data_IF_497803932302
#
_entry.id   IF_497803932302
#
_cell.length_a   1.000
_cell.length_b   1.000
_cell.length_c   1.000
_cell.angle_alpha   90.00
_cell.angle_beta   90.00
_cell.angle_gamma   90.00
#
_symmetry.space_group_name_H-M   'P 1'
#
loop_
_entity.id
_entity.type
_entity.pdbx_description
1 polymer ?
#
# COMPACT_ATOMS: atom_id res chain seq x y z
N UNK A 1 38.68 43.59 -6.51
CA UNK A 1 38.11 43.95 -7.13
C UNK A 1 36.77 42.93 -6.46
N UNK A 2 35.68 43.86 -6.14
CA UNK A 2 34.47 44.53 -6.91
C UNK A 2 33.83 43.43 -7.30
N UNK A 3 32.43 43.53 -7.08
CA UNK A 3 31.12 43.13 -7.71
C UNK A 3 31.31 42.31 -8.53
N UNK A 4 29.79 41.34 -9.24
CA UNK A 4 28.34 41.53 -8.98
C UNK A 4 28.18 40.64 -10.38
N UNK A 5 27.30 39.45 -9.50
CA UNK A 5 25.69 39.48 -9.89
C UNK A 5 24.66 39.44 -11.16
N UNK A 6 23.98 38.57 -10.91
CA UNK A 6 22.79 38.94 -11.84
C UNK A 6 22.13 38.07 -13.56
N UNK A 7 21.56 37.45 -14.13
CA UNK A 7 20.66 37.30 -14.48
C UNK A 7 20.11 37.39 -15.81
N UNK A 8 19.21 36.40 -15.99
CA UNK A 8 18.38 35.61 -17.27
C UNK A 8 18.39 35.10 -18.93
N UNK A 9 18.47 34.54 -18.77
CA UNK A 9 17.21 33.86 -20.15
C UNK A 9 16.49 32.55 -19.64
N UNK A 10 15.12 32.41 -19.47
CA UNK A 10 14.24 31.54 -20.35
C UNK A 10 12.90 31.63 -21.06
N UNK A 11 13.51 30.87 -21.83
CA UNK A 11 12.27 30.73 -22.67
C UNK A 11 12.01 29.49 -23.75
N UNK A 12 11.30 28.58 -23.57
CA UNK A 12 10.07 28.05 -24.44
C UNK A 12 9.86 27.75 -25.62
N UNK A 13 9.24 26.63 -25.11
CA UNK A 13 8.23 26.77 -26.56
C UNK A 13 7.03 25.89 -25.86
N UNK A 14 5.90 26.33 -25.81
CA UNK A 14 4.43 26.17 -25.17
C UNK A 14 3.63 25.53 -26.43
N UNK A 15 2.85 24.77 -26.39
CA UNK A 15 1.46 24.54 -27.00
C UNK A 15 0.04 24.09 -25.58
N UNK A 16 -1.04 24.82 -26.25
CA UNK A 16 -1.81 25.05 -25.47
C UNK A 16 -3.11 24.77 -25.03
N UNK A 17 -3.70 24.69 -24.40
CA UNK A 17 -4.92 24.10 -23.94
C UNK A 17 -5.21 23.94 -22.38
N UNK A 18 -4.58 24.76 -21.83
CA UNK A 18 -4.84 24.52 -20.40
C UNK A 18 -5.03 26.52 -19.89
N UNK A 19 -6.01 26.42 -20.30
CA UNK A 19 -6.67 28.23 -20.54
C UNK A 19 -7.95 28.27 -20.48
N UNK A 20 -8.99 27.93 -19.57
CA UNK A 20 -10.17 28.15 -19.51
C UNK A 20 -10.78 26.99 -18.22
N UNK A 21 -11.09 27.67 -17.12
CA UNK A 21 -12.41 26.98 -16.41
C UNK A 21 -12.27 27.26 -14.93
N UNK A 22 -12.24 28.82 -14.06
CA UNK A 22 -11.91 28.94 -13.31
C UNK A 22 -13.31 29.81 -13.51
N UNK A 23 -14.25 29.41 -13.22
CA UNK A 23 -15.78 30.44 -13.24
C UNK A 23 -16.84 29.30 -13.05
N UNK A 24 -17.99 29.10 -11.48
CA UNK A 24 -19.27 28.91 -11.24
C UNK A 24 -19.43 27.64 -11.03
N UNK A 25 -18.92 27.16 -9.52
CA UNK A 25 -20.21 26.18 -8.63
C UNK A 25 -20.39 27.36 -7.85
N UNK A 26 -21.38 27.91 -7.64
CA UNK A 26 -22.27 28.21 -6.04
C UNK A 26 -23.74 28.62 -6.54
N UNK A 27 -24.48 27.97 -5.10
CA UNK A 27 -25.97 27.74 -5.08
C UNK A 27 -26.09 26.29 -4.93
N UNK A 28 -26.68 25.24 -4.45
CA UNK A 28 -27.52 25.65 -3.50
C UNK A 28 -27.72 24.04 -2.57
N UNK A 29 -28.03 24.80 -1.43
CA UNK A 29 -28.53 23.97 -0.24
C UNK A 29 -29.93 23.87 -0.17
N UNK A 30 -30.88 22.84 0.48
CA UNK A 30 -31.99 22.40 0.67
C UNK A 30 -32.76 21.36 0.49
N UNK A 31 -33.04 19.97 1.08
CA UNK A 31 -33.76 19.52 2.53
C UNK A 31 -34.21 18.63 2.64
N UNK A 32 -34.49 17.92 3.63
CA UNK A 32 -35.36 17.25 3.85
C UNK A 32 -35.34 16.29 5.52
N UNK A 33 -36.06 16.81 6.42
CA UNK A 33 -36.19 16.20 7.30
C UNK A 33 -36.80 15.39 7.62
N UNK A 34 -36.46 14.39 8.68
CA UNK A 34 -37.39 13.22 9.11
C UNK A 34 -37.08 12.90 10.58
N UNK A 35 -38.12 12.11 11.79
CA UNK A 35 -38.42 12.62 12.89
C UNK A 35 -38.08 11.25 13.66
N UNK A 36 -37.78 10.89 15.29
CA UNK A 36 -37.48 9.91 15.73
C UNK A 36 -38.83 10.19 16.83
N UNK A 37 -39.33 9.01 17.33
CA UNK A 37 -39.55 8.35 18.65
C UNK A 37 -40.13 7.25 18.07
N UNK A 38 -40.04 6.02 19.66
CA UNK A 38 -39.55 6.44 21.10
C UNK A 38 -39.43 5.10 21.15
N UNK A 39 -38.91 4.75 22.50
CA UNK A 39 -39.17 3.74 23.65
C UNK A 39 -37.78 3.23 24.05
N UNK A 40 -37.90 3.72 25.35
CA UNK A 40 -37.54 3.27 27.16
C UNK A 40 -36.86 1.74 27.49
N UNK A 41 -35.58 1.92 27.52
CA UNK A 41 -35.11 2.05 28.93
C UNK A 41 -35.14 0.97 29.91
N UNK A 42 -34.10 0.29 30.07
CA UNK A 42 -33.46 -0.11 31.34
C UNK A 42 -33.62 -1.28 31.57
N UNK A 43 -32.76 -2.21 31.78
CA UNK A 43 -31.70 -2.93 33.75
C UNK A 43 -30.63 -3.57 32.84
N UNK A 44 -29.26 -3.33 32.86
CA UNK A 44 -28.25 -3.78 33.08
C UNK A 44 -27.07 -3.33 33.88
N UNK A 45 -26.80 -2.50 34.76
CA UNK A 45 -26.19 -1.75 35.30
C UNK A 45 -25.17 -1.81 36.31
N UNK A 46 -24.35 -2.46 36.47
CA UNK A 46 -22.93 -2.87 37.31
C UNK A 46 -21.55 -2.90 36.69
N UNK A 47 -21.89 -3.73 35.51
CA UNK A 47 -20.86 -4.20 34.73
C UNK A 47 -19.91 -2.65 33.82
N UNK A 48 -21.15 -1.88 33.30
CA UNK A 48 -20.74 -0.80 32.30
C UNK A 48 -19.95 0.39 33.01
N UNK A 49 -20.21 0.64 34.22
CA UNK A 49 -19.49 1.65 34.65
C UNK A 49 -18.15 1.84 35.12
N UNK A 50 -17.31 0.46 35.41
CA UNK A 50 -15.76 1.01 34.96
C UNK A 50 -15.31 0.78 33.05
N UNK A 51 -16.18 0.30 32.35
CA UNK A 51 -15.94 0.67 31.14
C UNK A 51 -16.39 1.83 30.62
N UNK A 52 -17.12 2.60 31.15
CA UNK A 52 -17.58 4.02 30.57
C UNK A 52 -16.56 5.08 31.35
N UNK A 53 -15.81 4.92 32.42
CA UNK A 53 -14.86 5.51 32.76
C UNK A 53 -13.43 5.81 32.01
N UNK A 54 -13.46 4.35 31.67
CA UNK A 54 -12.37 4.29 30.48
C UNK A 54 -12.58 4.63 29.27
N UNK A 55 -13.77 4.87 28.62
CA UNK A 55 -14.16 4.81 27.44
C UNK A 55 -14.54 6.67 27.44
N UNK A 56 -14.71 7.02 28.33
CA UNK A 56 -14.81 9.03 28.27
C UNK A 56 -13.30 9.30 28.51
N UNK A 57 -12.64 8.60 29.73
CA UNK A 57 -11.28 9.29 29.48
C UNK A 57 -10.82 9.17 28.38
N UNK A 58 -11.08 8.28 27.60
CA UNK A 58 -10.35 7.96 25.83
C UNK A 58 -10.83 9.36 25.44
N UNK A 59 -12.25 9.60 25.34
CA UNK A 59 -13.05 10.12 24.25
C UNK A 59 -12.94 11.67 24.75
N UNK A 60 -12.37 11.61 26.38
CA UNK A 60 -11.98 13.29 26.47
C UNK A 60 -10.33 13.67 25.90
N UNK A 61 -9.70 12.46 26.46
CA UNK A 61 -8.48 12.72 25.31
C UNK A 61 -8.48 12.73 23.88
N UNK A 62 -9.28 12.18 23.16
CA UNK A 62 -9.32 11.97 21.74
C UNK A 62 -10.29 13.75 21.08
N UNK A 63 -11.01 13.88 22.12
CA UNK A 63 -12.20 15.46 21.95
C UNK A 63 -10.98 16.49 22.08
N UNK A 64 -9.79 16.07 22.69
CA UNK A 64 -8.41 17.44 22.78
C UNK A 64 -7.71 17.46 21.88
N UNK A 65 -7.52 16.31 20.55
CA UNK A 65 -6.87 15.75 19.65
C UNK A 65 -7.84 16.45 18.40
N UNK A 66 -9.02 16.54 18.43
CA UNK A 66 -9.51 16.18 17.26
C UNK A 66 -10.04 18.31 16.74
N UNK A 67 -9.28 19.29 17.44
CA UNK A 67 -9.17 20.41 17.45
C UNK A 67 -8.25 21.08 16.15
N UNK A 68 -7.44 20.50 15.49
CA UNK A 68 -6.48 20.78 15.18
C UNK A 68 -6.98 20.66 13.56
N UNK A 69 -8.19 20.64 12.82
CA UNK A 69 -8.86 21.16 11.81
C UNK A 69 -9.74 22.31 11.63
N UNK A 70 -9.17 23.72 10.91
CA UNK A 70 -9.55 25.06 10.77
C UNK A 70 -8.66 26.27 11.55
N UNK A 71 -7.49 26.27 11.14
CA UNK A 71 -6.32 27.35 11.50
C UNK A 71 -6.42 27.74 10.17
N UNK A 72 -7.94 28.28 9.77
CA UNK A 72 -7.61 29.86 8.16
C UNK A 72 -6.96 30.74 8.84
N UNK A 73 -5.83 31.09 8.11
CA UNK A 73 -5.36 32.60 8.23
C UNK A 73 -6.05 33.37 9.56
N UNK A 74 -4.94 33.37 10.67
CA UNK A 74 -4.88 34.51 11.54
C UNK A 74 -3.62 34.47 12.00
N UNK A 75 -2.62 35.71 11.66
CA UNK A 75 -1.09 36.28 11.56
C UNK A 75 -0.67 37.01 12.35
N UNK A 76 -1.51 36.23 13.93
CA UNK A 76 -1.17 36.65 15.20
C UNK A 76 -1.20 35.75 16.00
N UNK A 77 -0.33 34.99 16.80
CA UNK A 77 -0.20 33.84 17.31
C UNK A 77 -1.12 34.10 19.24
N UNK A 78 -2.80 33.50 18.83
CA UNK A 78 -3.24 34.03 19.82
C UNK A 78 -2.49 33.09 21.47
N UNK A 79 -2.38 34.09 22.47
CA UNK A 79 -1.55 34.11 24.06
C UNK A 79 -1.84 32.65 23.82
N UNK A 80 -2.81 31.80 24.01
CA UNK A 80 -3.34 29.59 23.85
C UNK A 80 -2.56 29.26 23.29
N UNK A 81 -2.13 29.82 21.87
CA UNK A 81 -1.19 28.90 20.80
C UNK A 81 -0.11 29.41 21.28
N UNK A 82 0.69 30.39 22.04
CA UNK A 82 1.80 30.75 22.51
C UNK A 82 2.09 29.43 23.19
N UNK A 83 0.88 29.53 24.56
CA UNK A 83 1.32 29.04 25.60
C UNK A 83 1.31 27.11 25.34
N UNK A 84 0.37 26.87 24.45
CA UNK A 84 0.59 25.46 23.94
C UNK A 84 1.94 25.63 23.25
N UNK A 85 2.15 25.58 22.63
CA UNK A 85 3.86 26.00 22.03
C UNK A 85 4.65 26.08 22.52
N UNK A 86 4.90 26.60 23.57
CA UNK A 86 5.95 27.01 24.90
C UNK A 86 5.65 25.60 25.21
N UNK A 87 4.75 25.04 25.75
CA UNK A 87 4.43 23.52 26.68
C UNK A 87 5.53 22.33 25.47
N UNK A 88 4.65 22.62 24.29
CA UNK A 88 5.80 21.61 22.99
C UNK A 88 7.18 21.68 23.25
N UNK A 89 7.79 23.02 23.01
CA UNK A 89 9.17 23.39 23.52
C UNK A 89 9.87 22.47 24.86
N UNK A 90 9.02 22.49 25.96
CA UNK A 90 9.43 22.06 27.23
C UNK A 90 9.32 20.63 27.01
N UNK A 91 8.51 20.39 26.52
CA UNK A 91 8.25 18.23 26.36
C UNK A 91 9.15 18.00 25.18
N UNK A 92 8.81 18.05 24.24
CA UNK A 92 10.06 18.16 22.82
C UNK A 92 11.57 17.08 23.54
N UNK A 93 12.01 18.18 24.40
CA UNK A 93 13.61 17.30 24.64
C UNK A 93 13.36 15.88 25.40
N UNK A 94 12.32 15.84 26.24
CA UNK A 94 11.87 14.55 27.11
C UNK A 94 11.42 13.80 25.58
N UNK A 95 10.68 13.93 25.17
CA UNK A 95 10.27 13.20 24.18
C UNK A 95 11.40 12.47 23.42
N UNK A 96 12.06 13.18 22.64
CA UNK A 96 13.29 13.20 21.97
C UNK A 96 14.02 11.73 22.64
N UNK A 97 14.40 12.42 24.06
CA UNK A 97 15.44 11.53 25.12
C UNK A 97 14.87 9.84 25.45
N UNK A 98 13.50 10.14 25.35
CA UNK A 98 12.86 8.66 25.42
C UNK A 98 12.27 7.98 24.17
N UNK A 99 12.59 8.87 22.68
CA UNK A 99 13.18 7.97 21.45
C UNK A 99 14.27 7.47 21.44
N UNK A 100 15.62 8.32 21.88
CA UNK A 100 16.68 7.89 22.16
C UNK A 100 16.96 6.47 22.94
N UNK A 101 16.49 7.16 24.18
CA UNK A 101 16.81 5.55 24.98
C UNK A 101 15.95 4.70 24.58
N UNK A 102 14.52 4.38 24.03
CA UNK A 102 14.04 3.08 23.32
C UNK A 102 14.56 2.59 22.12
N UNK A 103 15.59 3.66 21.38
CA UNK A 103 16.22 3.31 20.55
C UNK A 103 17.73 2.49 20.76
N UNK A 104 18.05 2.55 21.81
CA UNK A 104 18.86 1.61 22.36
C UNK A 104 18.96 0.32 22.55
N UNK A 105 17.86 0.10 22.68
CA UNK A 105 17.13 -1.08 22.88
C UNK A 105 16.81 -2.12 21.50
N UNK A 106 17.33 -1.40 20.43
CA UNK A 106 17.04 -2.35 19.49
C UNK A 106 19.06 -2.45 18.50
N UNK A 107 19.15 -3.67 18.17
CA UNK A 107 17.82 -4.81 17.70
C UNK A 107 17.37 -5.29 18.90
N UNK A 108 16.06 -5.73 19.02
CA UNK A 108 15.26 -6.77 19.73
C UNK A 108 15.73 -7.82 19.16
N UNK A 109 16.87 -8.27 20.57
CA UNK A 109 17.42 -10.36 20.23
C UNK A 109 16.79 -11.39 19.89
N UNK A 110 15.57 -11.00 20.39
CA UNK A 110 14.53 -12.75 20.17
C UNK A 110 13.26 -12.22 19.21
N UNK A 111 13.66 -10.95 18.13
CA UNK A 111 12.72 -10.70 16.87
C UNK A 111 12.94 -11.35 15.68
N UNK A 112 14.89 -11.24 16.03
CA UNK A 112 16.18 -11.42 14.70
C UNK A 112 15.73 -12.59 13.77
N UNK A 113 15.43 -13.76 14.50
CA UNK A 113 14.82 -15.03 13.75
C UNK A 113 13.57 -14.64 12.62
N UNK A 114 12.19 -13.77 13.50
CA UNK A 114 11.30 -13.80 12.70
C UNK A 114 11.83 -12.85 11.21
N UNK A 115 12.59 -12.10 11.46
CA UNK A 115 13.05 -10.99 10.31
C UNK A 115 13.78 -12.00 9.39
N UNK A 116 14.83 -12.75 10.07
CA UNK A 116 15.73 -13.75 8.90
C UNK A 116 14.37 -14.73 8.08
N UNK A 117 13.28 -15.06 8.89
CA UNK A 117 12.21 -15.67 8.39
C UNK A 117 11.25 -14.90 7.26
N UNK A 118 11.31 -13.94 7.35
CA UNK A 118 10.76 -12.80 6.37
C UNK A 118 11.67 -12.89 4.92
N UNK A 119 12.73 -12.96 5.44
CA UNK A 119 13.74 -12.60 4.17
C UNK A 119 13.84 -14.15 3.59
N UNK A 120 14.01 -14.90 4.18
CA UNK A 120 13.90 -16.63 3.61
C UNK A 120 12.19 -16.85 2.67
N UNK A 121 11.47 -15.99 3.46
CA UNK A 121 9.96 -16.74 2.47
C UNK A 121 10.32 -15.23 1.77
N UNK A 122 10.26 -14.23 1.76
CA UNK A 122 11.06 -13.44 0.39
C UNK A 122 11.63 -13.89 -1.01
N UNK A 123 12.43 -14.34 -0.53
CA UNK A 123 13.49 -15.11 -1.41
C UNK A 123 12.87 -16.21 -2.23
N UNK A 124 11.91 -17.23 -1.67
CA UNK A 124 11.65 -18.54 -1.74
C UNK A 124 10.21 -17.56 -2.74
N UNK A 125 10.00 -16.70 -2.19
CA UNK A 125 8.61 -16.11 -2.87
C UNK A 125 8.63 -15.76 -4.27
N UNK A 126 9.78 -14.66 -4.47
CA UNK A 126 10.19 -14.04 -5.59
C UNK A 126 10.64 -15.18 -6.77
N UNK A 127 11.32 -16.55 -5.92
CA UNK A 127 11.87 -17.03 -7.17
C UNK A 127 10.49 -18.16 -7.60
N UNK A 128 9.22 -18.27 -6.72
CA UNK A 128 8.37 -19.30 -6.84
C UNK A 128 7.87 -18.39 -8.39
N UNK A 129 7.44 -17.23 -7.67
CA UNK A 129 6.76 -16.22 -8.63
C UNK A 129 7.48 -16.04 -10.08
N UNK A 130 8.27 -15.87 -10.16
CA UNK A 130 9.23 -15.55 -11.22
C UNK A 130 9.14 -16.76 -12.12
N UNK A 131 9.34 -18.72 -11.54
CA UNK A 131 8.53 -19.32 -12.45
C UNK A 131 7.29 -19.58 -12.68
N UNK A 132 6.55 -19.50 -11.84
CA UNK A 132 4.94 -18.77 -12.12
C UNK A 132 4.96 -17.76 -13.45
N UNK A 133 5.73 -16.75 -13.77
CA UNK A 133 5.54 -16.00 -14.19
C UNK A 133 5.90 -16.48 -15.94
N UNK A 134 6.49 -16.78 -15.91
CA UNK A 134 7.00 -17.30 -17.16
C UNK A 134 6.30 -18.72 -17.78
N UNK A 135 5.41 -19.42 -16.96
CA UNK A 135 4.75 -20.31 -17.22
C UNK A 135 2.88 -19.99 -17.83
N UNK A 136 2.73 -19.04 -16.70
CA UNK A 136 1.24 -18.72 -16.72
C UNK A 136 1.59 -16.80 -17.18
N UNK A 137 0.28 -16.71 -17.96
CA UNK A 137 0.25 -15.45 -18.63
C UNK A 137 -0.48 -14.64 -17.74
N UNK A 138 0.72 -13.31 -17.21
CA UNK A 138 -0.05 -12.22 -16.74
C UNK A 138 -0.33 -10.73 -17.84
N UNK A 139 -1.36 -10.23 -17.15
CA UNK A 139 -1.64 -9.11 -18.35
C UNK A 139 -1.76 -8.00 -17.42
N UNK A 140 -1.10 -6.98 -17.77
CA UNK A 140 -1.31 -5.89 -16.42
C UNK A 140 -2.04 -4.53 -17.63
N UNK A 141 -2.88 -3.51 -17.38
CA UNK A 141 -3.17 -2.55 -17.90
C UNK A 141 -2.11 -1.47 -18.23
N UNK A 142 -2.02 -1.03 -19.59
CA UNK A 142 -1.36 -0.04 -19.92
C UNK A 142 -1.50 1.64 -19.15
N UNK A 143 -3.15 1.47 -19.11
CA UNK A 143 -3.54 2.88 -18.85
C UNK A 143 -3.95 2.58 -16.86
N UNK A 144 -3.77 1.72 -16.47
CA UNK A 144 -4.38 1.63 -14.89
C UNK A 144 -3.71 0.31 -14.12
N UNK A 145 -3.46 0.64 -13.01
CA UNK A 145 -2.72 -0.48 -12.63
C UNK A 145 -3.56 -2.08 -12.67
N UNK A 146 -4.36 -2.25 -12.80
CA UNK A 146 -5.52 -3.31 -12.98
C UNK A 146 -4.38 -4.99 -13.24
N UNK A 147 -4.75 -5.71 -13.03
CA UNK A 147 -3.66 -6.80 -13.34
C UNK A 147 -4.67 -8.41 -13.47
N UNK A 148 -4.32 -9.01 -14.36
CA UNK A 148 -5.20 -10.14 -14.53
C UNK A 148 -4.38 -11.22 -14.70
N UNK A 149 -4.82 -12.44 -14.35
CA UNK A 149 -3.88 -14.24 -14.82
C UNK A 149 -4.55 -14.95 -15.74
N UNK A 150 -4.72 -14.46 -16.46
CA UNK A 150 -5.02 -15.67 -17.49
C UNK A 150 -4.43 -15.09 -18.99
N UNK A 151 -4.75 -16.01 -20.05
CA UNK A 151 -3.83 -15.76 -21.51
C UNK A 151 -4.83 -14.77 -22.08
N UNK A 152 -6.15 -14.75 -21.79
CA UNK A 152 -6.81 -13.60 -22.27
C UNK A 152 -7.17 -12.44 -21.52
N UNK A 153 -6.98 -11.08 -21.65
CA UNK A 153 -7.63 -10.40 -20.20
C UNK A 153 -9.26 -10.33 -20.34
N UNK A 154 -9.72 -10.02 -19.52
CA UNK A 154 -11.25 -9.37 -19.36
C UNK A 154 -11.66 -8.71 -19.91
N UNK A 155 -13.32 -8.50 -20.31
CA UNK A 155 -14.06 -7.09 -20.97
C UNK A 155 -14.61 -6.65 -20.02
N UNK A 156 -14.46 -6.88 -18.59
CA UNK A 156 -14.90 -6.32 -18.07
C UNK A 156 -14.31 -4.37 -18.25
N UNK A 157 -15.48 -3.83 -18.24
CA UNK A 157 -15.52 -2.61 -18.18
C UNK A 157 -15.04 -1.16 -16.95
N UNK A 158 -14.12 -1.69 -16.37
CA UNK A 158 -13.99 -0.94 -14.84
C UNK A 158 -12.29 0.05 -15.52
N UNK A 159 -11.55 0.03 -16.44
CA UNK A 159 -10.41 0.89 -16.95
C UNK A 159 -10.96 2.28 -16.55
N UNK A 160 -10.25 2.54 -15.48
CA UNK A 160 -10.24 3.94 -14.93
C UNK A 160 -8.44 5.05 -15.36
N UNK A 161 -8.50 4.86 -17.07
CA UNK A 161 -7.31 5.84 -17.44
C UNK A 161 -7.34 6.68 -17.16
N UNK A 162 -6.24 7.58 -17.21
CA UNK A 162 -5.73 9.12 -16.61
C UNK A 162 -6.85 9.77 -17.02
N UNK A 163 -7.49 9.86 -18.31
CA UNK A 163 -8.17 10.59 -18.84
C UNK A 163 -9.91 10.62 -18.03
N UNK A 164 -10.27 11.95 -17.09
CA UNK A 164 -11.30 11.93 -16.40
C UNK A 164 -12.74 11.73 -17.11
N UNK A 165 -12.88 10.93 -18.31
CA UNK A 165 -13.81 11.09 -19.75
C UNK A 165 -14.27 9.24 -19.59
N UNK A 166 -15.76 9.16 -18.90
CA UNK A 166 -16.15 7.86 -18.50
C UNK A 166 -15.26 6.66 -17.63
N UNK A 167 -15.84 6.13 -17.03
CA UNK A 167 -15.32 4.85 -16.31
C UNK A 167 -15.56 3.52 -16.50
N UNK A 168 -16.15 3.47 -17.55
CA UNK A 168 -16.38 2.30 -18.44
C UNK A 168 -15.80 2.18 -19.68
N UNK A 169 -14.44 1.55 -19.80
CA UNK A 169 -13.70 1.57 -20.92
C UNK A 169 -13.25 -0.16 -20.48
N UNK A 170 -12.99 -0.67 -21.80
CA UNK A 170 -11.77 -1.73 -22.12
C UNK A 170 -10.32 -1.43 -21.42
N UNK A 171 -10.03 -2.32 -20.97
CA UNK A 171 -8.43 -2.49 -20.90
C UNK A 171 -7.48 -2.65 -22.08
N UNK A 172 -6.43 -2.15 -22.24
CA UNK A 172 -5.91 -2.61 -23.27
C UNK A 172 -4.67 -3.15 -22.39
N UNK A 173 -4.38 -4.69 -22.64
CA UNK A 173 -3.74 -5.62 -21.94
C UNK A 173 -1.74 -5.55 -22.61
N UNK A 174 -1.20 -5.91 -21.77
CA UNK A 174 0.41 -5.55 -22.21
C UNK A 174 0.61 -6.73 -21.08
N UNK A 175 1.47 -7.99 -21.37
CA UNK A 175 2.36 -8.41 -20.48
C UNK A 175 3.06 -8.16 -19.49
N UNK A 176 2.51 -8.58 -18.31
CA UNK A 176 2.57 -8.17 -16.93
C UNK A 176 4.20 -8.75 -16.77
N UNK A 177 4.49 -8.11 -15.22
CA UNK A 177 5.86 -8.39 -14.20
C UNK A 177 5.59 -8.89 -13.37
N UNK A 178 6.92 -9.32 -12.94
CA UNK A 178 6.94 -9.43 -11.78
C UNK A 178 6.00 -8.28 -10.17
N UNK A 179 6.63 -7.25 -11.03
CA UNK A 179 6.79 -5.89 -9.96
C UNK A 179 5.17 -5.25 -9.78
N UNK A 180 4.06 -6.00 -11.10
CA UNK A 180 2.66 -5.90 -11.19
C UNK A 180 2.08 -6.76 -10.21
N UNK A 181 2.94 -7.83 -9.82
CA UNK A 181 1.96 -8.83 -9.15
C UNK A 181 2.63 -8.60 -7.71
N UNK A 182 3.44 -8.59 -7.23
CA UNK A 182 4.44 -7.94 -5.98
C UNK A 182 5.34 -6.97 -6.19
N UNK A 183 4.07 -5.86 -5.91
CA UNK A 183 4.37 -4.36 -6.00
C UNK A 183 5.35 -3.68 -5.16
N UNK A 184 6.61 -3.44 -5.88
CA UNK A 184 7.39 -2.62 -5.18
C UNK A 184 7.41 -1.69 -4.08
N UNK A 185 7.39 -1.58 -2.89
CA UNK A 185 7.34 -0.33 -1.91
C UNK A 185 8.59 0.32 -1.56
N UNK A 186 9.07 1.15 -1.69
CA UNK A 186 10.40 1.55 -1.05
C UNK A 186 10.45 2.14 0.41
N UNK A 187 11.91 2.57 1.07
CA UNK A 187 11.48 3.42 2.07
C UNK A 187 13.40 3.92 1.60
N UNK A 188 13.47 4.51 2.14
CA UNK A 188 14.91 5.59 2.67
C UNK A 188 15.39 4.73 3.68
N UNK A 189 16.71 4.18 3.44
CA UNK A 189 17.75 3.12 4.16
C UNK A 189 18.38 4.65 5.48
N UNK A 190 18.25 3.36 6.64
CA UNK A 190 18.37 4.45 7.50
C UNK A 190 19.54 3.69 8.15
N UNK A 191 20.81 4.08 8.70
CA UNK A 191 21.83 3.76 9.78
C UNK A 191 21.46 3.02 10.97
N UNK A 192 20.12 3.50 11.83
CA UNK A 192 19.65 3.71 12.94
C UNK A 192 18.17 3.89 13.36
N UNK A 193 17.31 3.10 13.46
CA UNK A 193 16.19 3.79 14.50
C UNK A 193 16.18 5.00 15.26
N UNK A 194 17.13 5.08 15.79
CA UNK A 194 17.47 7.00 16.43
C UNK A 194 17.98 7.60 15.40
N UNK A 195 18.49 7.29 14.58
CA UNK A 195 18.94 8.93 13.04
C UNK A 195 17.71 9.74 13.01
N UNK A 196 18.42 10.61 12.77
CA UNK A 196 17.79 12.13 12.70
C UNK A 196 16.89 11.86 11.55
N UNK A 197 15.74 13.08 11.60
CA UNK A 197 15.11 12.82 10.68
C UNK A 197 15.36 13.53 9.02
N UNK A 198 15.48 12.51 8.12
CA UNK A 198 15.35 12.81 6.97
C UNK A 198 15.18 14.53 6.56
N UNK A 199 15.80 15.31 6.00
CA UNK A 199 15.49 16.60 5.27
C UNK A 199 15.18 16.52 3.84
N UNK A 200 14.42 17.19 2.86
CA UNK A 200 14.55 17.35 1.92
C UNK A 200 15.58 17.58 0.72
N UNK A 201 16.72 18.20 1.21
CA UNK A 201 17.40 18.32 0.79
C UNK A 201 18.50 17.59 0.54
N UNK A 202 18.24 16.38 1.65
CA UNK A 202 19.21 15.11 2.06
C UNK A 202 18.52 14.00 1.30
N UNK A 203 17.40 14.11 0.88
CA UNK A 203 17.10 12.83 0.13
C UNK A 203 18.11 11.99 -1.17
N UNK A 204 18.31 12.46 -1.53
CA UNK A 204 19.67 12.23 -2.26
C UNK A 204 20.75 11.64 -1.52
N UNK A 205 21.04 11.84 -0.31
CA UNK A 205 22.13 11.13 0.47
C UNK A 205 21.66 9.91 1.06
N UNK A 206 20.61 9.50 0.61
CA UNK A 206 20.28 8.04 1.46
C UNK A 206 19.56 7.12 0.23
N UNK A 207 20.39 6.27 0.20
CA UNK A 207 19.81 5.07 -0.72
C UNK A 207 18.43 4.68 -0.65
N UNK A 208 17.51 4.28 -1.18
CA UNK A 208 16.21 3.62 -1.28
C UNK A 208 16.63 2.23 -1.73
N UNK A 209 15.74 1.48 -0.58
CA UNK A 209 15.83 -0.06 -0.50
C UNK A 209 14.43 -0.14 -0.38
N UNK A 210 13.73 -1.68 -0.71
CA UNK A 210 12.59 -2.39 -0.21
C UNK A 210 12.19 -1.73 0.86
N UNK A 211 11.25 -1.68 1.38
CA UNK A 211 10.54 -1.31 2.96
C UNK A 211 10.36 -2.54 3.73
N UNK A 212 10.28 -3.45 2.58
CA UNK A 212 10.75 -5.04 4.08
C UNK A 212 12.22 -5.25 4.00
N UNK A 213 13.37 -5.00 3.30
CA UNK A 213 14.46 -4.86 3.62
C UNK A 213 15.21 -4.10 4.76
N UNK A 214 14.36 -3.04 4.80
CA UNK A 214 14.81 -1.99 5.30
C UNK A 214 14.02 -2.20 6.91
N UNK A 215 12.61 -2.69 6.83
CA UNK A 215 12.57 -3.12 8.18
C UNK A 215 13.11 -4.65 8.76
N UNK A 216 13.38 -5.25 8.04
CA UNK A 216 14.35 -6.23 8.85
C UNK A 216 15.74 -5.81 9.01
N UNK A 217 16.70 -5.43 8.10
CA UNK A 217 17.72 -4.43 8.79
C UNK A 217 17.60 -3.51 10.25
N UNK A 218 16.40 -2.97 10.05
CA UNK A 218 16.33 -2.02 11.70
C UNK A 218 16.00 -3.53 12.10
N UNK A 219 15.33 -4.62 11.83
CA UNK A 219 14.99 -5.70 13.23
C UNK A 219 16.35 -6.35 13.39
N UNK A 220 17.68 -6.30 12.63
CA UNK A 220 18.90 -6.92 13.48
C UNK A 220 19.35 -8.13 12.20
N UNK A 221 18.38 -8.36 11.03
CA UNK A 221 18.70 -9.21 10.42
C UNK A 221 19.55 -9.33 9.14
N UNK A 222 20.00 -7.71 8.92
CA UNK A 222 20.93 -7.62 8.19
C UNK A 222 21.65 -6.55 8.51
N UNK A 223 22.93 -6.31 8.03
CA UNK A 223 23.94 -5.66 8.14
C UNK A 223 23.80 -4.30 7.59
N UNK A 224 23.56 -2.83 8.00
CA UNK A 224 22.87 -2.13 7.24
C UNK A 224 24.02 -1.50 6.03
N UNK A 225 25.46 -2.03 6.22
CA UNK A 225 25.94 -1.70 4.92
C UNK A 225 26.06 -2.87 3.76
N UNK A 226 25.28 -4.06 4.59
CA UNK A 226 24.78 -5.42 3.39
C UNK A 226 23.93 -4.99 2.77
N UNK A 227 22.66 -4.09 3.53
CA UNK A 227 21.74 -4.14 2.43
C UNK A 227 21.46 -3.60 0.57
N UNK A 228 22.31 -3.14 0.36
CA UNK A 228 22.32 -3.06 -1.39
C UNK A 228 22.67 -3.98 -1.65
N UNK A 229 24.03 -4.43 -0.99
CA UNK A 229 24.26 -6.01 -1.95
C UNK A 229 23.17 -7.06 -1.40
N UNK A 230 22.61 -7.51 -0.78
CA UNK A 230 21.66 -8.25 -0.23
C UNK A 230 20.70 -7.89 -1.37
N UNK A 231 19.88 -6.54 -1.54
CA UNK A 231 18.60 -6.55 -2.55
C UNK A 231 19.45 -6.86 -3.99
N UNK A 232 20.41 -6.29 -4.21
CA UNK A 232 21.09 -6.80 -6.05
C UNK A 232 21.27 -8.20 -6.26
N UNK A 233 21.80 -9.41 -5.14
CA UNK A 233 21.93 -10.13 -5.29
C UNK A 233 20.30 -11.46 -5.23
N UNK A 234 19.50 -10.98 -4.05
CA UNK A 234 17.61 -11.67 -3.78
C UNK A 234 16.92 -11.30 -4.40
N UNK A 235 16.66 -9.98 -5.57
CA UNK A 235 15.42 -9.23 -5.53
C UNK A 235 15.34 -9.60 -7.27
N UNK A 236 16.35 -10.34 -7.67
CA UNK A 236 16.52 -10.52 -9.41
C UNK A 236 16.79 -12.00 -9.32
N UNK A 237 16.13 -12.88 -8.57
CA UNK A 237 16.39 -14.58 -9.10
C UNK A 237 16.73 -14.87 -10.62
N UNK A 238 18.36 -15.35 -10.53
CA UNK A 238 18.90 -15.98 -12.03
C UNK A 238 18.28 -17.15 -12.58
N UNK A 239 17.11 -17.53 -12.88
CA UNK A 239 16.38 -18.45 -13.26
C UNK A 239 16.44 -18.69 -15.09
N UNK A 240 17.11 -19.68 -15.42
CA UNK A 240 17.28 -19.80 -17.05
C UNK A 240 16.29 -20.15 -17.63
N UNK A 241 15.99 -20.08 -18.85
CA UNK A 241 15.00 -20.21 -19.54
C UNK A 241 14.58 -22.24 -19.65
N UNK A 242 16.12 -22.90 -19.84
CA UNK A 242 15.77 -23.67 -19.75
C UNK A 242 15.81 -24.86 -18.39
N UNK A 243 16.04 -24.74 -17.68
CA UNK A 243 15.54 -24.59 -16.41
C UNK A 243 14.05 -24.66 -15.97
N UNK A 244 13.27 -23.98 -16.64
CA UNK A 244 12.13 -23.52 -16.47
C UNK A 244 11.13 -24.93 -17.36
N UNK A 245 11.67 -24.82 -18.60
CA UNK A 245 10.64 -25.74 -19.45
C UNK A 245 11.05 -27.23 -18.94
N UNK A 246 12.10 -27.37 -18.25
CA UNK A 246 12.26 -29.04 -17.81
C UNK A 246 11.74 -29.49 -16.65
N UNK A 247 10.65 -28.05 -16.27
CA UNK A 247 9.57 -28.55 -14.79
C UNK A 247 8.89 -29.32 -15.41
N UNK A 248 8.02 -30.50 -14.98
CA UNK A 248 7.01 -31.16 -14.77
C UNK A 248 5.95 -30.54 -14.74
N UNK A 249 4.75 -30.70 -15.17
CA UNK A 249 3.57 -30.21 -14.67
C UNK A 249 2.99 -30.48 -12.89
N UNK A 250 3.32 -31.70 -12.56
CA UNK A 250 3.31 -32.33 -11.14
C UNK A 250 3.76 -31.09 -10.51
N UNK A 251 5.24 -30.53 -10.92
CA UNK A 251 6.25 -30.05 -10.07
C UNK A 251 5.37 -28.57 -10.01
N UNK A 252 4.81 -28.53 -10.93
CA UNK A 252 3.83 -26.85 -11.10
C UNK A 252 3.52 -26.51 -9.80
N UNK A 253 2.32 -27.54 -9.40
CA UNK A 253 1.65 -27.58 -7.87
C UNK A 253 2.96 -27.29 -6.53
N UNK A 254 3.16 -28.06 -6.86
CA UNK A 254 4.56 -27.66 -5.71
C UNK A 254 5.12 -25.97 -5.29
N UNK A 255 5.66 -25.69 -7.30
CA UNK A 255 6.12 -24.73 -6.81
C UNK A 255 4.84 -23.07 -6.16
N UNK A 256 3.81 -23.49 -6.50
CA UNK A 256 2.64 -22.59 -6.44
C UNK A 256 2.35 -22.87 -4.66
N UNK A 257 1.91 -24.14 -4.71
CA UNK A 257 2.49 -24.05 -3.03
C UNK A 257 3.35 -23.66 -2.36
N UNK A 258 4.62 -23.53 -2.69
CA UNK A 258 5.39 -22.99 -1.92
C UNK A 258 5.76 -21.42 -2.35
N UNK A 259 5.15 -20.69 -3.16
CA UNK A 259 4.87 -19.44 -3.52
C UNK A 259 3.37 -18.79 -2.46
N UNK A 260 2.53 -19.70 -2.53
CA UNK A 260 1.76 -19.67 -1.49
C UNK A 260 1.73 -19.74 0.09
N UNK A 261 2.71 -20.85 0.01
CA UNK A 261 3.08 -21.04 1.94
C UNK A 261 4.28 -19.55 2.44
N UNK A 262 5.17 -19.30 1.29
CA UNK A 262 6.03 -17.93 1.32
C UNK A 262 5.29 -16.60 1.59
N UNK A 263 4.30 -16.85 0.86
CA UNK A 263 3.26 -15.43 0.61
C UNK A 263 2.93 -15.46 2.09
N UNK A 264 2.16 -16.20 2.67
CA UNK A 264 1.31 -16.07 3.85
C UNK A 264 2.61 -16.04 5.55
N UNK A 265 3.77 -16.74 5.39
CA UNK A 265 4.84 -16.82 5.99
C UNK A 265 5.55 -15.22 6.11
N UNK A 266 5.72 -14.79 5.19
CA UNK A 266 5.98 -13.30 5.07
C UNK A 266 4.98 -12.04 5.21
N UNK A 267 3.72 -12.36 5.60
CA UNK A 267 2.89 -10.77 5.58
C UNK A 267 2.23 -11.42 7.18
N UNK A 268 2.68 -12.55 7.35
CA UNK A 268 2.21 -13.24 9.11
C UNK A 268 3.73 -12.89 10.16
N UNK A 269 4.95 -12.81 9.31
CA UNK A 269 6.07 -12.52 9.65
C UNK A 269 5.98 -11.02 10.15
N UNK A 270 5.80 -10.23 8.67
CA UNK A 270 5.48 -8.95 8.66
C UNK A 270 4.79 -7.89 9.60
N UNK A 271 3.32 -8.45 10.08
CA UNK A 271 2.55 -8.41 10.86
C UNK A 271 3.82 -8.42 12.52
N UNK A 272 4.05 -9.69 12.94
CA UNK A 272 4.56 -9.56 13.97
C UNK A 272 5.88 -8.08 14.04
N UNK A 273 6.51 -8.01 13.07
CA UNK A 273 7.41 -6.79 13.08
C UNK A 273 7.13 -5.62 13.33
N UNK A 274 6.28 -5.33 12.66
CA UNK A 274 5.08 -3.62 13.00
C UNK A 274 4.49 -3.77 13.91
N UNK A 275 4.85 -4.49 15.11
CA UNK A 275 4.21 -4.88 16.41
C UNK A 275 5.67 -3.79 17.07
N UNK A 276 6.37 -4.24 17.31
CA UNK A 276 7.81 -3.93 17.76
C UNK A 276 8.66 -2.72 17.09
N UNK A 277 9.15 -3.23 15.59
CA UNK A 277 9.18 -1.74 14.63
C UNK A 277 8.33 -0.70 14.05
N UNK A 278 8.28 0.38 14.68
CA UNK A 278 7.51 1.41 14.16
C UNK A 278 7.94 1.98 12.75
N UNK A 279 6.84 1.77 11.93
CA UNK A 279 6.59 2.06 10.68
C UNK A 279 5.50 3.12 10.24
N UNK A 280 5.74 3.72 9.60
CA UNK A 280 4.81 4.99 8.74
C UNK A 280 4.62 4.71 7.39
N UNK A 281 3.18 5.24 7.08
CA UNK A 281 3.21 5.76 5.40
C UNK A 281 2.54 6.97 5.28
N UNK A 282 2.84 7.17 4.32
CA UNK A 282 1.85 8.58 4.13
C UNK A 282 0.51 8.13 3.50
N UNK A 283 -0.70 8.47 3.98
CA UNK A 283 -1.96 8.43 3.62
C UNK A 283 -2.14 8.56 2.55
N UNK A 284 -1.48 9.60 1.58
CA UNK A 284 -1.67 10.34 0.30
C UNK A 284 -1.09 9.48 -0.85
N UNK A 285 0.05 9.06 -0.53
CA UNK A 285 1.12 8.77 -1.72
C UNK A 285 1.58 7.52 -1.26
N UNK A 286 1.16 7.06 -0.46
CA UNK A 286 1.82 5.69 -0.37
C UNK A 286 3.73 5.43 -0.09
N UNK A 287 4.34 6.69 0.31
CA UNK A 287 5.44 6.73 0.64
C UNK A 287 5.43 5.47 1.85
N UNK A 288 6.36 5.05 2.46
CA UNK A 288 6.94 3.96 3.51
C UNK A 288 8.26 4.58 4.30
N UNK A 289 8.14 5.03 5.41
CA UNK A 289 9.42 4.84 6.36
C UNK A 289 9.29 4.47 7.18
N UNK A 290 10.52 3.19 7.66
CA UNK A 290 10.88 2.44 8.69
C UNK A 290 11.30 3.30 9.87
N UNK A 291 10.68 3.40 10.69
CA UNK A 291 11.07 4.87 11.84
C UNK A 291 10.00 5.14 12.33
N UNK A 292 10.36 6.46 13.46
CA UNK A 292 9.36 6.52 14.50
C UNK A 292 8.37 8.10 14.15
N UNK A 293 9.39 8.57 13.40
CA UNK A 293 9.10 9.87 13.01
C UNK A 293 8.29 10.47 11.80
N UNK A 294 8.52 9.33 10.69
CA UNK A 294 8.83 9.76 8.76
C UNK A 294 10.07 10.94 8.57
N UNK A 295 10.04 10.44 7.60
CA UNK A 295 10.88 11.85 6.85
C UNK A 295 10.26 13.01 6.54
N UNK A 296 11.08 14.20 6.06
CA UNK A 296 10.53 15.31 5.67
C UNK A 296 10.85 15.65 4.48
N UNK A 297 11.04 14.65 3.39
CA UNK A 297 11.06 14.96 1.81
C UNK A 297 9.92 15.23 1.62
N UNK A 298 10.10 16.65 0.44
CA UNK A 298 8.78 16.90 -0.13
C UNK A 298 8.57 16.04 -1.20
N UNK A 299 8.12 14.86 -1.18
CA UNK A 299 8.02 14.22 -2.21
C UNK A 299 6.13 13.87 -2.34
N UNK A 300 5.84 14.34 -1.79
CA UNK A 300 3.86 13.56 -1.37
C UNK A 300 3.58 14.63 -2.86
N UNK A 301 3.20 13.88 -3.98
CA UNK A 301 2.64 14.73 -5.61
C UNK A 301 1.51 14.99 -5.15
N UNK A 302 0.63 14.51 -4.20
CA UNK A 302 -1.31 15.28 -4.13
C UNK A 302 -0.85 16.30 -3.80
N UNK A 303 -0.30 17.46 -3.09
CA UNK A 303 -0.03 18.63 -2.53
C UNK A 303 0.37 19.92 -3.09
N UNK A 304 0.82 19.61 -4.51
CA UNK A 304 1.62 20.54 -5.16
C UNK A 304 1.58 21.94 -5.17
N UNK A 305 -0.21 22.04 -5.18
CA UNK A 305 -0.96 23.53 -5.34
C UNK A 305 -1.46 23.73 -3.98
N UNK A 306 -1.22 23.09 -3.03
CA UNK A 306 -2.01 23.22 -1.93
C UNK A 306 -1.08 23.39 -0.37
N UNK A 307 -1.53 24.79 0.53
CA UNK A 307 -0.59 25.00 1.44
C UNK A 307 0.53 23.79 2.55
N UNK A 308 0.51 22.73 2.14
CA UNK A 308 1.31 21.04 2.27
C UNK A 308 2.69 20.94 1.50
N UNK A 309 2.58 21.94 0.56
CA UNK A 309 3.98 22.07 -0.06
C UNK A 309 4.91 20.74 -0.30
N UNK A 310 3.96 19.55 -0.39
CA UNK A 310 4.90 17.86 -0.92
C UNK A 310 4.73 17.74 0.52
N UNK A 311 4.84 17.98 1.90
CA UNK A 311 5.02 17.49 2.44
C UNK A 311 3.91 16.03 2.85
N UNK A 312 4.26 14.61 3.61
CA UNK A 312 3.98 13.97 4.07
C UNK A 312 2.69 13.82 5.38
N UNK A 313 1.74 12.95 4.94
CA UNK A 313 0.73 12.87 5.64
C UNK A 313 0.87 11.56 6.51
N UNK A 314 1.72 11.47 7.59
CA UNK A 314 2.03 10.02 8.43
C UNK A 314 1.10 9.29 8.96
N UNK A 315 0.90 7.92 8.91
CA UNK A 315 -0.03 7.05 9.28
C UNK A 315 0.88 6.14 9.94
N UNK A 316 0.28 5.21 11.04
CA UNK A 316 0.94 3.98 11.09
C UNK A 316 0.83 3.05 10.25
N UNK A 317 2.21 2.34 9.21
CA UNK A 317 1.93 1.43 8.45
C UNK A 317 1.41 -0.01 9.07
N UNK A 318 0.48 -0.70 7.55
CA UNK A 318 0.16 -2.44 8.11
C UNK A 318 1.11 -3.02 7.12
N UNK A 319 0.73 -3.89 7.10
CA UNK A 319 1.38 -5.26 6.55
C UNK A 319 0.97 -4.85 4.86
N UNK A 320 -0.17 -4.05 4.31
CA UNK A 320 -0.57 -4.05 2.96
C UNK A 320 0.08 -2.49 2.69
N UNK A 321 0.35 -1.76 3.54
CA UNK A 321 1.35 -0.98 3.11
C UNK A 321 2.59 -1.13 2.83
N UNK A 322 3.33 -2.14 3.54
CA UNK A 322 4.79 -2.69 2.90
C UNK A 322 4.76 -3.85 1.87
N UNK A 323 3.47 -4.33 1.71
CA UNK A 323 3.15 -5.65 1.02
C UNK A 323 1.81 -5.55 0.53
N UNK A 324 1.92 -4.89 -0.69
CA UNK A 324 0.73 -4.71 -0.87
C UNK A 324 -0.28 -5.96 -1.61
N UNK A 325 -1.39 -5.84 -0.97
CA UNK A 325 -2.34 -7.21 -2.00
C UNK A 325 -2.60 -6.14 -3.41
N UNK A 326 -2.33 -6.76 -4.16
CA UNK A 326 -3.04 -6.75 -5.81
C UNK A 326 -4.20 -7.65 -6.25
N UNK A 327 -5.46 -7.25 -5.62
CA UNK A 327 -6.56 -7.68 -5.68
C UNK A 327 -6.89 -8.29 -7.56
N UNK A 328 -6.76 -9.35 -7.93
CA UNK A 328 -7.35 -9.10 -9.09
C UNK A 328 -8.68 -10.06 -9.71
N UNK A 329 -9.49 -10.03 -10.82
CA UNK A 329 -10.88 -10.76 -11.29
C UNK A 329 -10.11 -12.31 -11.68
N UNK A 330 -10.68 -13.28 -10.40
CA UNK A 330 -10.47 -14.49 -10.01
C UNK A 330 -11.77 -15.54 -11.00
N UNK A 331 -11.21 -15.97 -12.14
CA UNK A 331 -11.78 -17.04 -13.02
C UNK A 331 -11.94 -18.31 -12.22
N UNK A 332 -13.06 -18.56 -11.87
CA UNK A 332 -13.40 -20.20 -11.58
C UNK A 332 -13.50 -21.02 -12.58
N UNK A 333 -13.35 -22.59 -12.88
CA UNK A 333 -13.75 -23.30 -13.28
C UNK A 333 -15.41 -23.29 -14.06
N UNK A 334 -16.07 -22.95 -13.22
CA UNK A 334 -17.17 -22.56 -14.13
C UNK A 334 -17.38 -21.40 -14.89
N UNK A 335 -16.41 -20.50 -14.76
CA UNK A 335 -16.85 -19.09 -15.42
C UNK A 335 -16.32 -19.04 -17.01
N UNK A 336 -16.65 -18.68 -17.47
CA UNK A 336 -16.41 -18.03 -19.13
C UNK A 336 -14.87 -18.06 -19.06
N UNK A 337 -14.12 -18.60 -20.09
CA UNK A 337 -12.90 -18.44 -20.77
C UNK A 337 -12.35 -16.57 -20.36
N UNK A 338 -13.17 -15.91 -21.18
CA UNK A 338 -13.79 -14.36 -21.12
C UNK A 338 -13.76 -13.90 -20.24
N UNK A 339 -13.90 -13.12 -19.19
CA UNK A 339 -14.73 -12.57 -17.99
C UNK A 339 -15.63 -11.49 -18.56
N UNK A 340 -16.64 -11.29 -18.21
CA UNK A 340 -17.39 -10.08 -19.00
C UNK A 340 -18.12 -9.56 -18.28
N UNK A 341 -18.60 -8.50 -18.61
CA UNK A 341 -19.92 -7.39 -17.48
C UNK A 341 -20.62 -7.67 -16.77
N UNK A 342 -21.46 -8.51 -17.36
CA UNK A 342 -22.96 -9.35 -16.70
C UNK A 342 -22.44 -10.37 -15.71
N UNK A 343 -21.50 -11.00 -15.65
CA UNK A 343 -20.72 -11.67 -14.52
C UNK A 343 -20.20 -11.28 -13.51
N UNK A 344 -20.17 -9.73 -13.47
CA UNK A 344 -19.27 -8.98 -12.49
C UNK A 344 -19.55 -9.61 -10.84
N UNK A 345 -20.70 -9.36 -10.92
CA UNK A 345 -21.43 -10.20 -9.32
C UNK A 345 -20.84 -11.37 -8.88
N UNK A 346 -20.44 -12.49 -9.99
CA UNK A 346 -20.66 -13.72 -9.30
C UNK A 346 -19.55 -14.52 -9.67
N UNK A 347 -18.28 -13.33 -10.22
CA UNK A 347 -16.89 -13.61 -10.51
C UNK A 347 -16.65 -13.57 -9.17
N UNK A 348 -14.97 -14.16 -8.88
CA UNK A 348 -14.43 -14.41 -7.90
C UNK A 348 -13.33 -13.48 -7.58
N UNK A 349 -12.54 -12.78 -6.37
CA UNK A 349 -11.09 -12.17 -6.80
C UNK A 349 -10.60 -12.98 -5.47
N UNK A 350 -9.79 -12.26 -5.88
CA UNK A 350 -8.17 -12.85 -4.98
C UNK A 350 -6.86 -12.16 -5.12
N UNK A 351 -6.06 -12.13 -4.14
CA UNK A 351 -4.75 -11.28 -4.75
C UNK A 351 -3.89 -11.98 -5.56
N UNK A 352 -2.97 -11.12 -6.85
CA UNK A 352 -2.77 -11.62 -7.94
C UNK A 352 -1.91 -13.00 -7.69
N UNK A 353 -0.92 -12.94 -6.31
CA UNK A 353 -0.38 -14.36 -5.64
C UNK A 353 -0.89 -15.62 -5.66
N UNK A 354 -1.99 -15.43 -5.32
CA UNK A 354 -2.93 -16.32 -4.29
C UNK A 354 -3.81 -16.93 -6.17
N UNK A 355 -4.07 -16.04 -6.79
CA UNK A 355 -4.64 -16.63 -8.17
C UNK A 355 -3.79 -17.22 -8.95
N UNK A 356 -2.77 -16.63 -9.06
CA UNK A 356 -1.58 -17.27 -10.07
C UNK A 356 -0.92 -18.11 -9.85
N UNK A 357 -0.69 -18.73 -8.24
CA UNK A 357 -0.50 -20.13 -7.36
C UNK A 357 -1.81 -21.31 -7.99
N UNK A 358 -3.08 -20.84 -7.27
CA UNK A 358 -4.46 -21.22 -7.73
C UNK A 358 -4.36 -21.84 -8.94
N UNK A 359 -4.14 -20.88 -10.03
CA UNK A 359 -3.92 -21.20 -11.51
C UNK A 359 -3.08 -22.54 -12.12
N UNK A 360 -1.98 -22.67 -11.18
CA UNK A 360 -0.45 -23.69 -10.82
C UNK A 360 -0.95 -24.83 -10.44
N UNK A 361 -2.44 -24.66 -9.87
CA UNK A 361 -3.47 -26.06 -8.92
C UNK A 361 -2.78 -26.28 -7.97
N UNK A 362 -2.18 -24.89 -6.93
CA UNK A 362 -1.73 -24.90 -5.71
C UNK A 362 -3.43 -25.13 -5.08
N UNK A 363 -3.28 -25.73 -3.70
CA UNK A 363 -4.38 -25.84 -2.62
C UNK A 363 -4.72 -24.37 -1.92
N UNK A 364 -5.50 -23.54 -2.00
CA UNK A 364 -5.51 -22.02 -1.57
C UNK A 364 -6.19 -22.35 -0.35
N UNK A 365 -5.54 -21.55 0.63
CA UNK A 365 -6.29 -21.47 2.13
C UNK A 365 -7.55 -20.80 2.15
N UNK A 366 -8.62 -21.50 2.94
CA UNK A 366 -9.92 -21.55 3.02
C UNK A 366 -10.12 -19.81 3.59
N UNK A 367 -9.50 -19.16 3.90
CA UNK A 367 -9.70 -17.75 4.31
C UNK A 367 -9.90 -16.71 2.98
N UNK A 368 -8.94 -17.36 1.69
CA UNK A 368 -9.54 -16.76 0.48
C UNK A 368 -10.32 -17.10 -0.52
N UNK A 369 -11.20 -18.24 0.20
CA UNK A 369 -12.39 -19.04 -0.64
C UNK A 369 -13.66 -17.86 -0.65
N UNK A 370 -13.49 -16.69 0.29
CA UNK A 370 -14.90 -15.86 0.20
C UNK A 370 -15.28 -15.17 -0.83
N UNK A 371 -13.66 -14.56 -0.72
CA UNK A 371 -13.35 -13.80 -2.02
C UNK A 371 -13.63 -14.67 -3.27
N UNK A 372 -12.65 -15.64 -3.65
CA UNK A 372 -12.82 -16.42 -4.39
C UNK A 372 -13.94 -17.12 -5.34
N UNK A 373 -15.09 -17.10 -4.49
CA UNK A 373 -16.14 -17.76 -4.61
C UNK A 373 -16.45 -19.24 -4.99
N UNK A 374 -15.54 -20.35 -4.70
CA UNK A 374 -15.15 -21.37 -5.60
C UNK A 374 -16.07 -22.35 -6.01
N UNK A 375 -17.49 -22.27 -4.82
CA UNK A 375 -18.69 -22.89 -4.61
C UNK A 375 -19.71 -21.54 -5.18
N UNK A 376 -19.23 -20.37 -5.54
CA UNK A 376 -20.58 -19.80 -6.10
C UNK A 376 -21.14 -19.81 -7.02
N UNK A 377 -22.37 -19.31 -7.45
CA UNK A 377 -22.94 -19.21 -8.75
C UNK A 377 -22.45 -19.03 -10.04
N UNK A 378 -22.49 -19.45 -10.87
CA UNK A 378 -22.52 -19.30 -12.20
C UNK A 378 -23.29 -18.19 -12.46
N UNK A 379 -22.60 -17.33 -13.52
CA UNK A 379 -23.33 -16.79 -14.68
C UNK A 379 -24.05 -16.96 -15.45
N UNK A 380 -25.76 -16.74 -15.34
CA UNK A 380 -26.73 -17.69 -16.32
C UNK A 380 -26.36 -16.71 -17.65
N UNK A 381 -25.61 -17.64 -18.46
CA UNK A 381 -25.55 -17.38 -20.01
C UNK A 381 -27.11 -17.32 -20.56
N UNK A 382 -27.33 -16.25 -21.22
CA UNK A 382 -28.84 -16.33 -21.91
C UNK A 382 -27.95 -16.70 -23.68
N UNK A 383 -28.54 -17.75 -23.28
CA UNK A 383 -28.33 -18.30 -25.08
C UNK A 383 -28.58 -17.87 -26.13
N UNK A 384 -27.82 -16.53 -26.59
CA UNK A 384 -27.96 -15.53 -27.42
C UNK A 384 -26.56 -15.66 -28.88
N UNK A 385 -25.62 -16.17 -28.05
CA UNK A 385 -24.44 -15.98 -29.08
C UNK A 385 -23.63 -17.29 -29.53
N UNK A 386 -24.53 -18.20 -29.63
CA UNK A 386 -24.17 -19.89 -29.97
C UNK A 386 -24.47 -20.09 -31.43
N UNK A 387 -24.75 -18.85 -32.37
CA UNK A 387 -25.13 -19.00 -33.46
C UNK A 387 -23.74 -17.81 -34.41
N UNK A 388 -22.68 -17.86 -33.87
CA UNK A 388 -21.31 -17.63 -34.68
C UNK A 388 -20.15 -18.36 -35.33
N UNK A 389 -20.15 -19.36 -35.09
CA UNK A 389 -19.54 -20.34 -36.00
C UNK A 389 -20.44 -21.09 -36.34
N UNK A 390 -19.99 -21.62 -37.58
CA UNK A 390 -20.56 -22.02 -39.02
C UNK A 390 -19.49 -21.65 -40.05
#
# INVERSE_FOLDING_TARGET
>A
MIYANLQVLCSRRCDPLRRRRSENIRRRFSGKHLSVHDFSSDRLTLSIRLLFVMANWRQKLWRNLISFQGAAYSTTPSRINKAKLNDLRRIRPMIQRRIENRAKEYPIRDIVPVAEEILKARKNLLSNVTVLLKLFPVLTCKFCSEVFVGKEGHLIQTCRSYIRRGNNRLHEWVPGSINDVLVPVESFHLRSMSQGVIRHQQRFDYDRVPAILELCCQAGAIHPEEILQYSKSHDYPQISDEEIRSIPTEDLKYVGANALMAWEKLRAGLKKLLLVYPSKVCKHCKEVHVGLSGHKARLCGVFKYESFRGTHYWEKAGVNDLVPEKVVWHRRPQDPVVLVDEGRSYYGHAPAVVSLCSHAGAVVPTHYACEMKPQGLSFPFTNSVCNLEA
#
